data_IF_660412418323
#
_entry.id   IF_660412418323
#
_cell.length_a   1.000
_cell.length_b   1.000
_cell.length_c   1.000
_cell.angle_alpha   90.00
_cell.angle_beta   90.00
_cell.angle_gamma   90.00
#
_symmetry.space_group_name_H-M   'P 1'
#
loop_
_entity.id
_entity.type
_entity.pdbx_description
1 polymer ?
#
# COMPACT_ATOMS: atom_id res chain seq x y z
N UNK A 1 1.99 13.88 6.06
CA UNK A 1 2.56 13.27 4.74
C UNK A 1 1.75 14.12 3.71
N UNK A 2 2.62 14.53 2.40
CA UNK A 2 2.36 14.99 1.44
C UNK A 2 2.47 14.69 0.42
N UNK A 3 0.87 14.33 -0.64
CA UNK A 3 0.90 13.93 -1.64
C UNK A 3 1.92 14.25 -2.90
N UNK A 4 2.67 14.02 -4.24
CA UNK A 4 3.08 14.41 -5.26
C UNK A 4 2.09 13.97 -5.94
N UNK A 5 1.77 14.66 -6.80
CA UNK A 5 0.49 13.71 -7.91
C UNK A 5 1.04 14.67 -8.72
N UNK A 6 0.85 13.66 -9.76
CA UNK A 6 1.10 13.81 -11.64
C UNK A 6 0.01 14.72 -11.86
N UNK A 7 -0.23 15.28 -12.79
CA UNK A 7 -1.80 15.88 -13.49
C UNK A 7 -1.67 14.86 -14.65
N UNK A 8 -2.62 13.92 -14.51
CA UNK A 8 -3.14 13.50 -15.50
C UNK A 8 -4.99 14.12 -15.85
N UNK A 9 -5.35 14.50 -16.97
CA UNK A 9 -6.05 15.01 -17.67
C UNK A 9 -6.84 13.89 -18.25
N UNK A 10 -7.71 13.25 -17.54
CA UNK A 10 -8.60 11.81 -17.94
C UNK A 10 -10.46 12.74 -18.54
N UNK A 11 -10.60 12.50 -19.53
CA UNK A 11 -11.99 12.80 -20.38
C UNK A 11 -12.61 11.56 -20.60
N UNK A 12 -13.19 11.25 -19.54
CA UNK A 12 -14.91 10.41 -19.18
C UNK A 12 -15.56 10.35 -17.75
N UNK A 13 -16.45 9.75 -17.20
CA UNK A 13 -17.83 10.47 -16.86
C UNK A 13 -17.70 9.51 -15.56
N UNK A 14 -18.77 10.07 -14.59
CA UNK A 14 -19.27 9.52 -13.67
C UNK A 14 -18.89 8.38 -12.80
N UNK A 15 -17.30 8.17 -12.05
CA UNK A 15 -17.86 7.48 -10.66
C UNK A 15 -16.72 7.78 -9.68
N UNK A 16 -17.11 9.09 -9.07
CA UNK A 16 -16.28 9.54 -7.89
C UNK A 16 -15.70 8.70 -6.87
N UNK A 17 -14.79 8.19 -6.97
CA UNK A 17 -13.56 7.88 -6.17
C UNK A 17 -11.89 8.48 -6.77
N UNK A 18 -11.71 9.81 -5.33
CA UNK A 18 -10.49 10.24 -5.81
C UNK A 18 -9.46 9.60 -6.12
N UNK A 19 -9.24 9.05 -7.09
CA UNK A 19 -7.96 8.06 -7.49
C UNK A 19 -7.07 9.70 -7.89
N UNK A 20 -6.25 10.01 -6.48
CA UNK A 20 -5.35 10.70 -6.63
C UNK A 20 -4.06 10.21 -7.47
N UNK A 21 -3.83 9.99 -8.94
CA UNK A 21 -2.75 9.77 -8.91
C UNK A 21 -0.99 10.18 -8.42
N UNK A 22 -1.27 9.98 -7.36
CA UNK A 22 0.34 10.18 -5.92
C UNK A 22 1.02 9.19 -6.91
N UNK A 23 2.18 10.19 -7.00
CA UNK A 23 3.65 9.51 -7.58
C UNK A 23 4.57 9.47 -6.79
N UNK A 24 4.59 9.96 -5.35
CA UNK A 24 5.41 9.98 -4.18
C UNK A 24 4.55 10.98 -3.04
N UNK A 25 5.76 10.75 -2.01
CA UNK A 25 4.89 11.24 -0.62
C UNK A 25 6.02 12.30 0.33
N UNK A 26 5.86 13.18 0.52
CA UNK A 26 6.54 14.17 1.26
C UNK A 26 6.53 14.05 2.55
N UNK A 27 7.42 13.21 3.67
CA UNK A 27 7.60 13.41 4.73
C UNK A 27 8.14 14.66 5.53
N UNK A 28 7.58 15.34 6.58
CA UNK A 28 7.91 15.97 7.37
C UNK A 28 7.93 15.72 8.69
N UNK A 29 9.12 15.57 9.79
CA UNK A 29 9.44 15.51 10.91
C UNK A 29 8.90 17.30 11.32
N UNK A 30 7.77 16.64 12.14
CA UNK A 30 7.24 18.20 12.74
C UNK A 30 8.20 18.48 14.41
N UNK A 31 9.50 17.93 14.70
CA UNK A 31 10.15 18.41 15.72
C UNK A 31 11.13 19.18 15.08
N UNK A 32 11.94 18.55 14.12
CA UNK A 32 12.96 19.46 13.30
C UNK A 32 12.99 20.12 11.94
N UNK A 33 11.55 19.83 11.88
CA UNK A 33 11.28 20.25 10.00
C UNK A 33 11.82 19.36 8.98
N UNK A 34 12.94 18.72 8.90
CA UNK A 34 13.39 17.55 8.35
C UNK A 34 12.37 16.78 7.52
N UNK A 35 12.56 17.51 6.28
CA UNK A 35 12.02 16.46 4.55
C UNK A 35 12.60 15.25 4.01
N UNK A 36 11.84 14.59 3.71
CA UNK A 36 12.43 13.32 3.02
C UNK A 36 11.17 12.55 2.21
N UNK A 37 11.64 12.24 0.84
CA UNK A 37 10.46 11.78 -0.46
C UNK A 37 10.85 9.87 0.39
N UNK A 38 9.36 9.65 0.36
CA UNK A 38 9.26 8.24 0.43
C UNK A 38 10.04 7.40 -0.23
N UNK A 39 10.15 7.68 -2.01
CA UNK A 39 11.02 7.25 -2.91
C UNK A 39 11.64 8.54 -3.26
N UNK A 40 13.06 8.13 -3.71
CA UNK A 40 14.40 8.95 -4.46
C UNK A 40 13.69 9.09 -5.80
N UNK A 41 12.37 8.51 -6.71
CA UNK A 41 11.95 8.64 -7.62
C UNK A 41 10.48 9.19 -7.77
N UNK A 42 10.68 9.24 -8.95
CA UNK A 42 8.54 9.60 -9.26
C UNK A 42 7.90 8.61 -10.25
N UNK A 43 9.23 7.87 -10.87
CA UNK A 43 8.18 6.92 -11.75
C UNK A 43 7.33 6.06 -11.41
N UNK A 44 6.66 5.93 -10.00
CA UNK A 44 6.05 4.89 -9.39
C UNK A 44 4.93 5.48 -9.22
N UNK A 45 3.45 5.01 -9.65
CA UNK A 45 2.13 5.06 -9.10
C UNK A 45 1.60 4.66 -7.86
N UNK A 46 1.38 5.35 -6.46
CA UNK A 46 1.45 4.99 -5.45
C UNK A 46 -0.77 5.40 -5.20
N UNK A 47 -1.41 4.08 -5.90
CA UNK A 47 -2.50 3.51 -6.03
C UNK A 47 -3.02 4.12 -4.71
N UNK A 48 -2.90 3.57 -3.45
CA UNK A 48 -3.32 3.76 -2.25
C UNK A 48 -2.55 3.67 -0.93
N UNK A 49 -3.44 4.55 -0.12
CA UNK A 49 -1.95 4.35 1.38
C UNK A 49 -3.30 4.08 2.29
N UNK A 50 -2.61 3.50 2.90
CA UNK A 50 -3.79 2.54 4.47
C UNK A 50 -2.82 3.15 6.06
N UNK A 51 -3.18 3.84 6.27
CA UNK A 51 -2.69 3.82 7.50
C UNK A 51 -3.32 2.95 8.75
N UNK A 52 -2.42 2.47 9.22
CA UNK A 52 -2.25 1.15 10.43
C UNK A 52 -2.23 2.14 11.94
N UNK A 53 -3.55 2.33 12.58
CA UNK A 53 -3.69 2.35 13.75
C UNK A 53 -4.08 1.14 14.87
N UNK A 54 -3.12 1.29 16.02
CA UNK A 54 -3.96 0.77 17.24
C UNK A 54 -5.25 1.59 17.28
N UNK A 55 -6.41 1.06 17.94
CA UNK A 55 -7.36 1.28 18.21
C UNK A 55 -6.69 1.04 19.49
N UNK A 56 -6.79 1.80 21.15
CA UNK A 56 -7.03 1.30 22.74
C UNK A 56 -8.86 1.51 22.47
N UNK A 57 -8.88 0.53 22.80
CA UNK A 57 -10.77 1.08 23.54
C UNK A 57 -11.21 1.54 24.16
N UNK A 58 -9.81 2.10 24.93
CA UNK A 58 -9.94 2.92 26.30
C UNK A 58 -9.45 4.42 26.44
N UNK A 59 -9.46 4.22 24.69
CA UNK A 59 -8.40 5.75 24.61
C UNK A 59 -8.87 6.61 22.82
N UNK A 60 -9.30 7.69 23.31
CA UNK A 60 -9.89 8.90 22.11
C UNK A 60 -8.29 8.62 21.24
N UNK A 61 -7.24 8.53 21.54
CA UNK A 61 -5.63 8.60 20.66
C UNK A 61 -5.11 7.01 19.91
N UNK A 62 -5.34 6.91 18.88
CA UNK A 62 -5.49 6.32 17.85
C UNK A 62 -3.98 6.36 17.53
N UNK A 63 -3.16 5.95 17.71
CA UNK A 63 -1.07 6.06 17.17
C UNK A 63 -1.23 5.17 15.78
N UNK A 64 -0.92 5.68 14.88
CA UNK A 64 -0.40 5.20 13.34
C UNK A 64 0.59 4.83 13.71
N UNK A 65 0.95 3.35 13.31
CA UNK A 65 2.33 2.68 13.37
C UNK A 65 3.15 2.09 12.63
N UNK A 66 2.53 2.30 12.02
CA UNK A 66 2.76 1.33 9.96
C UNK A 66 1.79 2.17 9.32
N UNK A 67 2.28 2.42 7.89
CA UNK A 67 1.96 2.91 6.53
C UNK A 67 2.18 1.71 5.65
N UNK A 68 0.88 1.67 5.24
CA UNK A 68 1.27 0.43 3.88
C UNK A 68 0.57 1.39 2.70
N UNK A 69 1.70 0.88 1.56
CA UNK A 69 1.16 1.39 0.33
C UNK A 69 0.74 0.33 -0.62
N UNK A 70 -0.35 0.98 -1.45
CA UNK A 70 -0.44 -0.19 -2.94
C UNK A 70 0.27 0.53 -3.76
N UNK A 71 1.09 -0.02 -4.55
CA UNK A 71 2.46 0.13 -5.66
C UNK A 71 2.28 0.00 -6.98
N UNK A 72 1.81 0.74 -8.42
CA UNK A 72 2.18 0.08 -9.47
C UNK A 72 3.53 0.90 -9.80
N UNK A 73 4.44 -0.05 -10.56
CA UNK A 73 5.93 0.39 -10.70
C UNK A 73 6.44 0.16 -12.16
N UNK A 74 5.74 -0.63 -12.83
CA UNK A 74 5.61 -1.09 -14.92
C UNK A 74 4.24 -0.75 -14.88
N UNK A 75 4.15 -0.73 -16.27
CA UNK A 75 2.96 -0.87 -17.05
C UNK A 75 3.05 -2.65 -17.45
N UNK A 76 2.38 -3.32 -17.12
CA UNK A 76 2.32 -4.61 -16.86
C UNK A 76 1.34 -5.18 -18.30
N UNK A 77 0.63 -4.43 -18.18
CA UNK A 77 0.00 -4.58 -19.79
C UNK A 77 -0.10 -4.08 -21.06
N UNK A 78 1.00 -3.21 -21.09
CA UNK A 78 1.50 -2.63 -22.51
C UNK A 78 0.30 -1.29 -22.74
N UNK A 79 -0.34 -0.71 -22.02
CA UNK A 79 -1.23 0.44 -22.75
C UNK A 79 -0.38 1.30 -22.29
N UNK A 80 0.89 1.60 -21.91
CA UNK A 80 2.03 2.72 -21.69
C UNK A 80 1.52 4.00 -20.51
N UNK A 81 0.28 3.49 -19.76
CA UNK A 81 -0.20 4.23 -18.97
C UNK A 81 0.46 3.41 -17.13
N UNK A 82 0.70 3.40 -16.08
CA UNK A 82 0.37 3.20 -15.09
C UNK A 82 -1.04 3.26 -14.22
N UNK A 83 -1.54 2.25 -14.19
CA UNK A 83 -2.87 2.18 -13.91
C UNK A 83 -2.90 1.52 -12.67
N UNK A 84 -4.21 1.23 -12.06
CA UNK A 84 -4.49 -0.24 -10.95
C UNK A 84 -4.76 -1.65 -11.38
N UNK A 85 -4.90 -1.27 -12.83
CA UNK A 85 -5.09 -2.70 -13.99
C UNK A 85 -3.75 -3.11 -14.04
N UNK A 86 -2.48 -2.66 -13.87
CA UNK A 86 -1.28 -3.19 -13.35
C UNK A 86 -0.56 -3.94 -12.51
N UNK A 87 0.09 -4.93 -12.51
CA UNK A 87 0.55 -5.78 -11.17
C UNK A 87 0.84 -4.61 -10.33
N UNK A 88 0.46 -5.10 -8.70
CA UNK A 88 0.65 -4.34 -7.65
C UNK A 88 1.88 -4.95 -7.17
N UNK A 89 2.32 -4.25 -6.18
CA UNK A 89 3.70 -4.05 -4.90
C UNK A 89 2.78 -3.64 -4.12
N UNK A 90 2.90 -4.34 -2.63
CA UNK A 90 2.62 -3.37 -1.24
C UNK A 90 3.85 -3.79 -0.39
N UNK A 91 3.94 -2.26 -0.32
CA UNK A 91 5.11 -2.20 1.20
C UNK A 91 4.70 -1.70 2.04
N UNK A 92 5.73 -1.23 3.14
CA UNK A 92 5.66 -0.44 4.40
C UNK A 92 6.68 0.38 4.97
N UNK A 93 6.48 1.37 5.63
CA UNK A 93 7.34 2.44 6.00
C UNK A 93 6.79 2.44 7.78
N UNK A 94 7.82 3.23 8.51
CA UNK A 94 6.99 3.74 9.99
C UNK A 94 6.28 4.96 9.59
N UNK A 95 5.86 6.00 10.31
CA UNK A 95 4.86 6.82 10.02
C UNK A 95 5.62 7.95 9.68
N UNK A 96 7.20 8.10 9.88
CA UNK A 96 7.70 9.08 9.19
C UNK A 96 8.06 8.77 7.72
N UNK A 97 7.62 7.75 7.18
CA UNK A 97 8.46 7.04 5.87
C UNK A 97 9.69 6.61 5.75
N UNK A 98 10.68 6.71 7.11
CA UNK A 98 11.55 5.71 6.64
C UNK A 98 11.41 4.34 7.01
N UNK A 99 12.26 3.85 6.75
CA UNK A 99 12.22 2.15 6.56
C UNK A 99 11.42 1.43 5.68
N UNK A 100 11.16 2.45 4.70
CA UNK A 100 10.21 1.48 3.81
C UNK A 100 10.65 0.22 3.23
N UNK A 101 10.03 -0.98 3.06
CA UNK A 101 10.57 -2.10 2.11
C UNK A 101 8.84 -2.61 1.76
N UNK A 102 9.46 -3.01 0.48
CA UNK A 102 8.44 -4.13 -0.23
C UNK A 102 8.57 -5.29 0.60
N UNK A 103 7.37 -5.61 0.44
CA UNK A 103 6.68 -7.31 1.09
C UNK A 103 6.21 -8.21 0.21
N UNK A 104 5.31 -7.87 -0.80
CA UNK A 104 4.49 -8.90 -1.54
C UNK A 104 4.52 -8.23 -2.55
N UNK A 105 4.83 -8.72 -4.39
CA UNK A 105 4.86 -8.11 -5.31
C UNK A 105 3.79 -9.13 -6.46
N UNK A 106 3.80 -8.45 -7.76
CA UNK A 106 3.02 -9.24 -8.44
C UNK A 106 1.87 -9.63 -8.19
N UNK A 107 1.06 -8.65 -7.77
CA UNK A 107 -1.11 -9.19 -7.52
C UNK A 107 -1.37 -8.27 -8.20
N UNK A 108 -2.17 -9.16 -8.55
CA UNK A 108 -3.08 -9.02 -9.67
C UNK A 108 -4.03 -7.82 -9.24
N UNK A 109 -4.96 -8.93 -7.77
CA UNK A 109 -6.01 -8.02 -6.93
C UNK A 109 -5.63 -7.98 -5.42
N UNK A 110 -5.43 -6.59 -5.11
CA UNK A 110 -5.74 -6.34 -3.58
C UNK A 110 -6.78 -6.93 -2.88
N UNK A 111 -7.40 -7.90 -2.27
CA UNK A 111 -8.54 -7.89 -1.54
C UNK A 111 -8.83 -7.53 -0.48
N UNK A 112 -7.93 -7.27 0.63
CA UNK A 112 -7.91 -6.51 1.94
C UNK A 112 -6.73 -7.21 2.76
N UNK A 113 -7.27 -6.13 3.91
CA UNK A 113 -6.29 -6.31 4.92
C UNK A 113 -6.68 -5.77 6.09
N UNK A 114 -6.24 -6.88 7.25
CA UNK A 114 -6.80 -6.44 8.74
C UNK A 114 -5.79 -6.55 9.93
N UNK A 115 -5.18 -5.83 10.69
CA UNK A 115 -4.82 -5.70 12.11
C UNK A 115 -4.90 -6.89 12.93
N UNK A 116 -4.37 -8.47 12.95
CA UNK A 116 -4.89 -9.36 13.85
C UNK A 116 -4.37 -9.55 15.13
N UNK A 117 -3.04 -8.70 15.31
CA UNK A 117 -2.94 -8.27 16.66
C UNK A 117 -1.80 -6.91 16.06
N UNK A 118 -1.53 -6.37 17.63
CA UNK A 118 -0.52 -5.34 17.62
C UNK A 118 0.93 -5.44 16.63
N UNK A 119 1.04 -6.41 15.79
CA UNK A 119 2.40 -7.20 15.26
C UNK A 119 2.13 -7.84 14.08
N UNK A 120 0.57 -8.11 14.11
CA UNK A 120 0.54 -8.78 13.04
C UNK A 120 -0.35 -8.22 11.72
N UNK A 121 0.03 -7.92 10.53
CA UNK A 121 -0.74 -7.76 9.49
C UNK A 121 -1.53 -9.43 8.62
N UNK A 122 -2.61 -9.12 8.73
CA UNK A 122 -3.02 -10.17 7.49
C UNK A 122 -3.39 -9.14 6.05
N UNK A 123 -2.85 -10.10 4.78
CA UNK A 123 -3.45 -9.62 4.07
C UNK A 123 -3.92 -10.48 3.09
N UNK A 124 -4.93 -10.17 2.28
CA UNK A 124 -5.58 -11.06 1.08
C UNK A 124 -6.10 -10.45 -0.14
N UNK A 125 -5.01 -11.51 -1.14
CA UNK A 125 -4.60 -10.94 -2.57
C UNK A 125 -5.05 -12.11 -3.43
N UNK A 126 -4.82 -11.68 -4.72
CA UNK A 126 -4.63 -12.44 -5.88
C UNK A 126 -3.44 -12.62 -6.85
N UNK A 127 -3.21 -13.68 -7.25
CA UNK A 127 -1.33 -13.41 -8.04
C UNK A 127 -1.76 -15.08 -8.75
N UNK A 128 -1.66 -14.04 -10.48
CA UNK A 128 -2.01 -15.38 -11.28
C UNK A 128 -2.89 -16.04 -11.43
N UNK A 129 -3.77 -14.86 -11.24
CA UNK A 129 -5.20 -15.75 -10.68
C UNK A 129 -6.00 -16.32 -9.60
N UNK A 130 -4.60 -16.99 -8.48
CA UNK A 130 -4.89 -17.50 -7.23
C UNK A 130 -4.93 -17.06 -5.93
N UNK A 131 -5.60 -17.16 -5.29
CA UNK A 131 -6.11 -16.34 -4.29
C UNK A 131 -5.08 -16.63 -3.15
N UNK A 132 -4.57 -15.91 -2.15
CA UNK A 132 -3.59 -16.32 -1.15
C UNK A 132 -3.78 -15.20 0.04
N UNK A 133 -3.59 -15.12 1.06
CA UNK A 133 -3.57 -15.00 2.46
C UNK A 133 -2.10 -15.00 2.99
N UNK A 134 -1.48 -13.89 3.23
CA UNK A 134 -0.07 -13.73 3.91
C UNK A 134 0.00 -12.77 5.70
N UNK A 135 0.48 -13.39 6.43
CA UNK A 135 0.09 -12.54 7.76
C UNK A 135 1.67 -11.63 7.71
N UNK A 136 1.78 -10.88 8.22
CA UNK A 136 2.80 -9.77 7.79
C UNK A 136 3.31 -9.73 9.11
N UNK A 137 4.47 -9.80 9.83
CA UNK A 137 5.13 -9.05 10.90
C UNK A 137 5.32 -7.00 10.90
N UNK A 138 5.02 -6.86 12.09
CA UNK A 138 5.26 -5.26 11.65
C UNK A 138 6.13 -4.73 11.92
N UNK A 139 7.02 -5.56 13.54
CA UNK A 139 8.33 -5.16 13.61
C UNK A 139 9.55 -4.84 12.20
N UNK A 140 9.95 -6.41 11.91
CA UNK A 140 10.58 -6.35 10.99
C UNK A 140 10.28 -5.84 9.04
N UNK A 141 9.06 -5.79 9.12
CA UNK A 141 8.04 -6.37 7.81
C UNK A 141 8.31 -7.10 7.15
N UNK A 142 8.51 -8.57 7.37
CA UNK A 142 8.57 -9.49 6.98
C UNK A 142 7.40 -10.41 6.92
N UNK A 143 6.80 -11.64 5.84
CA UNK A 143 5.82 -12.10 5.39
C UNK A 143 6.20 -13.58 6.36
N UNK A 144 4.81 -13.42 7.46
CA UNK A 144 4.86 -15.28 8.04
C UNK A 144 3.70 -16.23 7.18
N UNK A 145 3.50 -17.05 6.61
CA UNK A 145 2.67 -17.74 6.58
C UNK A 145 1.69 -17.42 5.31
N UNK A 146 2.73 -17.29 4.00
CA UNK A 146 1.95 -17.03 2.85
C UNK A 146 1.54 -18.16 2.19
N UNK A 147 0.02 -18.28 2.14
CA UNK A 147 -1.19 -19.86 1.83
C UNK A 147 -1.79 -19.41 0.64
N UNK A 148 -1.69 -20.51 -0.19
CA UNK A 148 -2.69 -20.46 -1.10
C UNK A 148 -4.44 -20.48 -0.10
N UNK A 149 -5.43 -19.53 -0.57
CA UNK A 149 -6.89 -20.02 -0.32
C UNK A 149 -7.30 -21.33 -0.81
N UNK A 150 -8.43 -21.78 -0.28
CA UNK A 150 -9.26 -23.11 -0.54
C UNK A 150 -9.91 -23.03 -1.75
N UNK A 151 -9.87 -23.73 -2.70
CA UNK A 151 -10.80 -23.62 -3.66
C UNK A 151 -11.89 -24.22 -3.70
N UNK A 152 -12.87 -23.81 -4.12
CA UNK A 152 -14.39 -24.70 -4.17
C UNK A 152 -14.03 -25.04 -5.45
N UNK A 153 -14.08 -26.96 -5.50
CA UNK A 153 -14.81 -27.39 -6.81
C UNK A 153 -15.97 -27.38 -7.23
N UNK A 154 -15.91 -27.45 -8.65
CA UNK A 154 -17.27 -27.70 -8.86
C UNK A 154 -18.63 -28.45 -8.64
#
# INVERSE_FOLDING_TARGET
MIPLNSDQSYAQSYYSKSSSSARNYLFINSKDNEKHWLFGTNKYLVSDVALLSEKDYDSDSSKVRVILYRIVKNDTNGDKRLTDDDLLTVGLSLPSGKGYKEILDGIDVFVGQRLISKDILLIVFQRKGVGFSANVNLLGFTISNETELPKVSP
#
